data_IF_288553656585
#
_entry.id   IF_288553656585
#
_cell.length_a   1.000
_cell.length_b   1.000
_cell.length_c   1.000
_cell.angle_alpha   90.00
_cell.angle_beta   90.00
_cell.angle_gamma   90.00
#
_symmetry.space_group_name_H-M   'P 1'
#
loop_
_entity.id
_entity.type
_entity.pdbx_description
1 polymer ?
#
# COMPACT_ATOMS: atom_id res chain seq x y z
N UNK A 1 12.71 -0.18 18.38
CA UNK A 1 13.19 1.28 18.29
C UNK A 1 12.48 2.12 17.29
N UNK A 2 11.38 2.92 17.84
CA UNK A 2 10.93 3.35 17.44
C UNK A 2 11.51 4.33 16.16
N UNK A 3 11.24 4.00 14.74
CA UNK A 3 11.87 4.45 13.68
C UNK A 3 11.68 5.81 13.62
N UNK A 4 12.51 7.07 14.22
CA UNK A 4 12.50 8.37 13.94
C UNK A 4 12.07 8.41 12.63
N UNK A 5 10.72 9.20 11.94
CA UNK A 5 10.43 9.51 10.90
C UNK A 5 11.03 10.99 10.65
N UNK A 6 12.00 11.71 9.54
CA UNK A 6 12.60 12.33 9.50
C UNK A 6 11.44 14.20 9.35
N UNK A 7 11.79 14.92 10.05
CA UNK A 7 11.10 16.05 10.64
C UNK A 7 10.81 17.02 9.08
N UNK A 8 11.84 16.28 7.99
CA UNK A 8 11.25 16.75 6.51
C UNK A 8 10.28 15.95 6.23
N UNK A 9 10.11 14.79 6.14
CA UNK A 9 9.31 13.65 5.87
C UNK A 9 8.06 14.51 6.55
N UNK A 10 7.63 14.69 7.85
CA UNK A 10 6.63 14.80 8.73
C UNK A 10 5.87 16.31 8.01
N UNK A 11 7.22 17.45 7.86
CA UNK A 11 6.38 18.62 7.21
C UNK A 11 5.87 18.37 5.71
N UNK A 12 5.69 17.42 4.97
CA UNK A 12 5.29 16.97 3.85
C UNK A 12 4.13 16.54 4.69
N UNK A 13 3.64 16.13 5.28
CA UNK A 13 2.38 15.45 5.75
C UNK A 13 1.12 16.62 5.64
N UNK A 14 0.25 16.10 5.12
CA UNK A 14 -1.05 17.64 4.62
C UNK A 14 -0.99 18.01 6.42
N UNK A 15 -1.91 19.05 6.65
CA UNK A 15 -2.15 19.58 7.83
C UNK A 15 -3.44 19.24 8.16
N UNK A 16 -3.63 18.35 8.49
CA UNK A 16 -5.09 18.09 8.55
C UNK A 16 -5.16 16.96 9.76
N UNK A 17 -6.47 17.17 10.77
CA UNK A 17 -6.43 16.18 11.67
C UNK A 17 -6.55 15.05 11.62
N UNK A 18 -7.05 14.42 10.01
CA UNK A 18 -7.22 12.97 9.59
C UNK A 18 -6.08 12.38 9.30
N UNK A 19 -5.13 13.42 8.12
CA UNK A 19 -3.65 13.06 8.18
C UNK A 19 -3.30 12.45 9.21
N UNK A 20 -2.84 13.80 10.39
CA UNK A 20 -2.26 12.84 11.26
C UNK A 20 -2.58 12.09 12.04
N UNK A 21 -3.79 11.78 12.59
CA UNK A 21 -4.45 10.54 12.73
C UNK A 21 -4.05 9.09 11.97
N UNK A 22 -4.21 9.39 10.53
CA UNK A 22 -4.11 7.98 9.88
C UNK A 22 -2.50 7.59 9.85
N UNK A 23 -1.23 8.71 10.16
CA UNK A 23 -0.39 8.92 9.86
C UNK A 23 0.02 7.89 11.95
N UNK A 24 -0.48 8.19 12.83
CA UNK A 24 -0.23 7.90 13.82
C UNK A 24 -0.47 6.34 13.92
N UNK A 25 -1.80 5.97 13.15
CA UNK A 25 -2.70 4.56 13.24
C UNK A 25 -1.62 3.76 12.53
N UNK A 26 -1.02 4.03 11.33
CA UNK A 26 0.18 3.31 10.02
C UNK A 26 1.19 3.32 11.00
N UNK A 27 1.15 4.19 12.20
CA UNK A 27 3.02 3.96 12.86
C UNK A 27 2.75 2.75 14.30
N UNK A 28 1.64 2.95 15.23
CA UNK A 28 0.54 1.45 15.67
C UNK A 28 1.04 0.86 14.78
N UNK A 29 0.71 0.48 13.67
CA UNK A 29 -0.24 -0.88 12.89
C UNK A 29 1.27 -1.35 12.41
N UNK A 30 1.83 -0.73 11.05
CA UNK A 30 3.02 -1.06 10.21
C UNK A 30 4.09 -1.75 11.11
N UNK A 31 5.01 -2.32 10.45
CA UNK A 31 6.46 -2.78 10.73
C UNK A 31 7.31 -1.44 9.88
N UNK A 32 8.10 -0.90 10.34
CA UNK A 32 8.63 0.20 9.73
C UNK A 32 9.29 0.01 8.27
N UNK A 33 9.59 -1.33 7.75
CA UNK A 33 9.43 -1.30 5.87
C UNK A 33 8.20 -0.69 5.44
N UNK A 34 7.56 -1.13 5.73
CA UNK A 34 5.96 -1.35 5.45
C UNK A 34 5.27 0.19 5.96
N UNK A 35 5.98 0.67 6.50
CA UNK A 35 5.56 2.24 6.98
C UNK A 35 6.25 3.26 6.27
N UNK A 36 6.84 3.13 6.05
CA UNK A 36 8.27 3.77 5.23
C UNK A 36 7.67 3.98 3.80
N UNK A 37 7.57 2.25 3.34
CA UNK A 37 7.26 2.09 2.12
C UNK A 37 5.84 3.06 1.73
N UNK A 38 4.89 3.36 2.72
CA UNK A 38 3.67 3.81 2.57
C UNK A 38 3.49 5.47 2.32
N UNK A 39 4.74 5.88 3.21
CA UNK A 39 5.00 7.21 3.11
C UNK A 39 5.72 7.27 1.68
N UNK A 40 6.34 6.71 1.30
CA UNK A 40 7.16 6.83 -0.13
C UNK A 40 6.45 6.75 -1.01
N UNK A 41 5.34 6.01 -1.20
CA UNK A 41 4.13 5.80 -1.62
C UNK A 41 3.58 7.21 -2.08
N UNK A 42 3.22 7.59 -1.29
CA UNK A 42 2.60 8.94 -0.39
C UNK A 42 3.35 10.24 -1.29
N UNK A 43 4.41 10.28 -1.26
CA UNK A 43 5.47 11.23 -1.55
C UNK A 43 5.11 10.93 -3.24
N UNK A 44 5.95 9.64 -3.75
CA UNK A 44 5.36 9.37 -5.18
C UNK A 44 4.29 9.54 -5.92
N UNK A 45 3.17 9.46 -5.30
CA UNK A 45 1.79 9.65 -5.87
C UNK A 45 1.45 11.06 -5.37
N UNK A 46 1.98 12.16 -4.94
CA UNK A 46 1.99 13.58 -5.14
C UNK A 46 3.16 13.91 -5.83
N UNK A 47 4.22 13.41 -6.06
CA UNK A 47 5.36 13.80 -7.54
C UNK A 47 4.25 13.79 -8.89
N UNK A 48 3.91 12.23 -9.01
CA UNK A 48 3.24 12.17 -10.09
C UNK A 48 1.86 12.83 -10.53
N UNK A 49 1.24 13.05 -9.21
CA UNK A 49 -0.24 13.91 -9.41
C UNK A 49 -0.14 15.70 -9.88
N UNK A 50 1.44 15.75 -9.15
CA UNK A 50 1.52 17.51 -10.01
C UNK A 50 2.24 17.53 -11.12
N UNK A 51 2.92 16.28 -11.58
CA UNK A 51 3.59 15.96 -13.35
C UNK A 51 2.27 16.20 -13.92
N UNK A 52 0.93 14.90 -13.59
CA UNK A 52 -0.13 14.92 -14.36
C UNK A 52 -1.34 16.25 -14.23
N UNK A 53 -1.32 17.25 -13.75
CA UNK A 53 -1.94 18.15 -13.12
C UNK A 53 -3.32 17.20 -12.14
N UNK A 54 -3.32 16.50 -11.92
CA UNK A 54 -4.42 15.63 -10.93
C UNK A 54 -4.86 16.58 -10.00
N UNK A 55 -6.39 16.67 -9.61
CA UNK A 55 -7.01 16.73 -8.75
C UNK A 55 -6.74 16.39 -7.19
N UNK A 56 -6.20 15.73 -6.80
CA UNK A 56 -5.53 14.92 -5.78
C UNK A 56 -4.44 15.61 -4.95
N UNK A 57 -3.76 16.63 -5.96
CA UNK A 57 -2.80 17.37 -5.28
C UNK A 57 -2.87 18.49 -4.60
N UNK A 58 -4.86 19.10 -4.98
CA UNK A 58 -4.87 20.56 -4.57
C UNK A 58 -4.86 20.40 -2.86
N UNK A 59 -4.89 21.19 -2.73
CA UNK A 59 -5.07 21.52 -0.62
C UNK A 59 -6.20 20.47 0.22
N UNK A 60 -7.58 20.82 -0.93
CA UNK A 60 -8.85 20.18 -0.65
C UNK A 60 -9.08 18.82 -0.91
N UNK A 61 -7.65 18.05 -1.84
CA UNK A 61 -8.16 16.48 -1.78
C UNK A 61 -6.84 15.74 -1.28
N UNK A 62 -5.31 16.74 -1.20
CA UNK A 62 -4.70 15.93 -0.80
C UNK A 62 -4.32 15.19 0.47
N UNK A 63 -5.74 15.40 1.20
CA UNK A 63 -5.68 14.79 2.72
C UNK A 63 -6.04 12.92 1.76
N UNK A 64 -7.30 13.30 1.32
CA UNK A 64 -7.18 11.73 0.74
C UNK A 64 -6.44 11.17 -0.15
N UNK A 65 -5.66 11.37 -0.87
CA UNK A 65 -4.37 10.60 -2.01
C UNK A 65 -3.62 10.47 0.02
N UNK A 66 -3.04 11.15 0.73
CA UNK A 66 -2.33 10.78 2.28
C UNK A 66 -2.70 10.10 2.74
N UNK A 67 -3.97 9.98 2.84
CA UNK A 67 -5.10 8.60 3.66
C UNK A 67 -4.97 7.16 2.38
N UNK A 68 -5.21 7.26 1.31
CA UNK A 68 -5.58 6.35 0.78
C UNK A 68 -3.62 6.36 0.62
N UNK A 69 -2.63 6.17 0.24
CA UNK A 69 -1.19 5.84 0.69
C UNK A 69 -0.98 5.49 1.78
N UNK A 70 -1.53 6.08 2.79
CA UNK A 70 -0.55 6.17 4.09
C UNK A 70 -0.97 4.57 4.97
N UNK A 71 -2.61 4.12 4.49
CA UNK A 71 -3.02 3.03 4.83
C UNK A 71 -3.27 1.87 3.78
N UNK A 72 -3.09 1.82 2.75
CA UNK A 72 -2.96 1.24 1.69
C UNK A 72 -2.64 -0.27 2.06
N UNK A 73 -1.81 -0.25 2.84
CA UNK A 73 -0.79 -1.80 3.15
C UNK A 73 -1.74 -2.20 5.20
N UNK A 74 -2.42 -1.07 5.29
CA UNK A 74 -2.82 -1.39 7.06
C UNK A 74 -3.27 -2.69 7.52
N UNK A 75 -4.13 -3.37 6.13
CA UNK A 75 -4.28 -5.02 5.82
C UNK A 75 -3.54 -5.71 6.24
N UNK A 76 -2.64 -5.45 6.35
CA UNK A 76 -1.43 -6.73 6.61
C UNK A 76 -1.14 -6.24 7.46
N UNK A 77 -1.46 -5.40 8.56
CA UNK A 77 -0.87 -5.52 9.99
C UNK A 77 -1.70 -6.82 10.68
N UNK A 78 -1.16 -6.55 12.15
CA UNK A 78 -2.43 -7.37 13.36
C UNK A 78 -3.48 -6.94 13.39
N UNK A 79 -3.09 -5.83 13.59
CA UNK A 79 -4.36 -4.68 13.89
C UNK A 79 -5.40 -4.38 13.04
N UNK A 80 -5.26 -4.82 12.22
CA UNK A 80 -6.47 -4.90 10.31
C UNK A 80 -6.57 -5.55 10.12
N UNK A 81 -5.92 -6.90 10.77
CA UNK A 81 -6.22 -8.64 10.15
C UNK A 81 -7.88 -8.88 10.30
N UNK A 82 -8.44 -8.69 8.88
CA UNK A 82 -9.89 -9.61 8.64
C UNK A 82 -10.04 -10.75 8.47
N UNK A 83 -11.07 -11.24 7.58
CA UNK A 83 -11.68 -12.62 6.71
C UNK A 83 -11.22 -12.18 5.74
N UNK A 84 -11.36 -10.84 5.29
CA UNK A 84 -10.83 -10.54 3.58
C UNK A 84 -9.38 -10.50 3.23
N UNK A 85 -9.52 -10.83 1.97
CA UNK A 85 -7.56 -10.46 1.72
C UNK A 85 -7.50 -8.84 2.22
N UNK A 86 -6.16 -8.71 2.28
CA UNK A 86 -5.52 -7.46 2.94
C UNK A 86 -6.12 -6.35 2.48
N UNK A 87 -6.14 -6.39 0.88
CA UNK A 87 -6.45 -4.94 0.77
C UNK A 87 -7.52 -4.72 0.91
N UNK A 88 -9.07 -5.40 1.14
CA UNK A 88 -9.81 -5.27 1.36
C UNK A 88 -10.35 -4.54 3.04
N UNK A 89 -9.46 -5.24 3.67
CA UNK A 89 -9.39 -4.68 5.73
C UNK A 89 -9.07 -3.28 5.35
N UNK A 90 -7.82 -3.27 4.61
CA UNK A 90 -7.45 -1.79 4.34
C UNK A 90 -8.20 -0.96 3.78
N UNK A 91 -9.03 -1.28 2.73
CA UNK A 91 -9.75 0.05 2.28
C UNK A 91 -11.02 -0.05 3.47
N UNK A 92 -11.73 -0.90 3.90
CA UNK A 92 -12.33 -0.78 5.15
C UNK A 92 -11.85 0.08 6.57
N UNK A 93 -10.73 -0.11 6.70
CA UNK A 93 -9.61 0.50 8.10
C UNK A 93 -9.63 2.17 7.78
N UNK A 94 -9.12 2.40 5.72
CA UNK A 94 -9.33 3.76 5.37
C UNK A 94 -10.85 4.46 5.34
N UNK A 95 -11.82 3.71 5.06
CA UNK A 95 -13.04 4.13 4.70
C UNK A 95 -13.38 4.44 6.55
N UNK A 96 -13.71 4.11 6.97
CA UNK A 96 -13.71 3.97 8.85
C UNK A 96 -13.24 4.93 9.25
N UNK A 97 -11.69 5.17 9.19
CA UNK A 97 -11.06 6.25 9.20
C UNK A 97 -11.35 8.05 8.61
N UNK A 98 -11.81 7.92 7.42
CA UNK A 98 -12.14 9.34 6.83
C UNK A 98 -14.20 9.47 7.42
N UNK A 99 -14.89 8.72 7.66
CA UNK A 99 -16.08 8.84 7.89
C UNK A 99 -15.85 9.32 9.69
N UNK A 100 -15.26 8.64 10.09
CA UNK A 100 -14.87 9.00 11.91
C UNK A 100 -14.25 10.67 11.84
N UNK A 101 -13.92 11.22 10.46
CA UNK A 101 -13.15 12.33 10.66
C UNK A 101 -13.92 13.15 10.23
N UNK A 102 -14.85 12.57 9.51
CA UNK A 102 -16.35 13.53 8.85
C UNK A 102 -15.94 13.87 7.69
N UNK A 103 -15.59 13.45 6.63
CA UNK A 103 -15.57 12.74 5.31
C UNK A 103 -16.76 12.33 5.03
N UNK A 104 -17.24 13.03 3.30
CA UNK A 104 -18.56 12.46 3.15
C UNK A 104 -18.29 10.68 2.66
N UNK A 105 -19.58 10.09 2.66
CA UNK A 105 -19.29 9.04 1.97
C UNK A 105 -18.73 8.45 0.69
N UNK A 106 -18.99 9.46 -0.52
CA UNK A 106 -18.14 9.15 -1.63
C UNK A 106 -16.81 9.51 -1.64
N UNK A 107 -15.88 10.43 -0.99
CA UNK A 107 -15.18 10.44 -0.44
C UNK A 107 -14.35 9.48 0.08
N UNK A 108 -14.89 9.12 0.94
CA UNK A 108 -14.32 7.79 1.84
C UNK A 108 -14.41 6.46 0.81
N UNK A 109 -15.49 6.43 -0.12
CA UNK A 109 -15.58 5.45 -0.99
C UNK A 109 -14.57 5.64 -2.15
N UNK A 110 -14.36 6.81 -2.41
CA UNK A 110 -13.27 7.16 -3.34
C UNK A 110 -11.85 6.35 -2.71
N UNK A 111 -11.05 6.88 -1.81
CA UNK A 111 -10.28 5.93 -0.78
C UNK A 111 -10.22 4.50 -1.16
N UNK A 112 -11.39 4.48 -0.12
CA UNK A 112 -11.66 2.73 -0.38
C UNK A 112 -11.45 2.02 -1.59
N UNK A 113 -12.22 2.92 -2.91
CA UNK A 113 -11.98 2.19 -4.49
C UNK A 113 -10.16 2.03 -4.40
N UNK A 114 -9.72 3.27 -4.57
CA UNK A 114 -8.09 2.88 -4.63
C UNK A 114 -7.31 2.07 -4.15
N UNK A 115 -7.46 1.88 -2.71
CA UNK A 115 -6.79 0.55 -1.92
C UNK A 115 -7.20 -0.33 -2.14
N UNK A 116 -8.50 -0.68 -2.69
CA UNK A 116 -8.92 -2.37 -2.91
C UNK A 116 -8.82 -2.31 -4.50
N UNK A 117 -8.13 -1.76 -5.07
CA UNK A 117 -7.30 -1.81 -6.58
C UNK A 117 -6.48 -2.13 -6.39
N UNK A 118 -5.24 -1.36 -5.55
CA UNK A 118 -3.63 -0.96 -6.04
C UNK A 118 -3.23 -1.83 -6.16
N UNK A 119 -3.50 -3.60 -6.01
CA UNK A 119 -2.62 -4.30 -6.51
C UNK A 119 -3.09 -5.10 -7.92
N UNK A 120 -4.18 -4.34 -8.36
CA UNK A 120 -5.15 -4.69 -9.29
C UNK A 120 -4.31 -4.26 -10.62
N UNK A 121 -3.72 -4.95 -11.83
CA UNK A 121 -3.18 -4.35 -13.10
C UNK A 121 -4.29 -4.30 -13.96
N UNK A 122 -4.04 -2.70 -14.58
CA UNK A 122 -4.93 -2.52 -15.68
C UNK A 122 -6.23 -1.98 -15.48
N UNK A 123 -6.76 -2.01 -14.17
CA UNK A 123 -7.92 -1.83 -13.52
C UNK A 123 -7.73 0.13 -12.81
N UNK A 124 -6.71 -0.10 -11.55
CA UNK A 124 -6.53 0.67 -10.95
C UNK A 124 -5.79 2.29 -11.82
N UNK A 125 -4.84 1.55 -12.71
CA UNK A 125 -4.40 3.07 -13.72
C UNK A 125 -5.93 4.00 -14.36
N UNK A 126 -7.32 3.03 -14.63
CA UNK A 126 -7.90 3.55 -15.31
C UNK A 126 -9.01 4.03 -14.76
N UNK A 127 -9.20 3.12 -13.69
CA UNK A 127 -10.79 3.50 -12.87
C UNK A 127 -11.29 4.98 -12.48
N UNK A 128 -9.69 5.55 -11.83
CA UNK A 128 -9.96 6.93 -11.58
C UNK A 128 -8.54 7.50 -10.97
N UNK A 129 -8.62 8.76 -11.03
CA UNK A 129 -7.41 9.38 -10.78
C UNK A 129 -6.78 9.25 -9.49
N UNK A 130 -7.12 8.69 -8.62
CA UNK A 130 -6.94 8.63 -7.14
C UNK A 130 -6.71 7.26 -7.13
N UNK A 131 -6.80 6.04 -7.73
CA UNK A 131 -6.57 4.75 -8.06
C UNK A 131 -5.30 4.10 -8.83
N UNK A 132 -5.39 5.47 -9.94
CA UNK A 132 -4.05 5.34 -10.51
C UNK A 132 -2.78 6.03 -10.32
N UNK A 133 -3.07 7.21 -9.13
CA UNK A 133 -2.27 8.28 -8.67
C UNK A 133 -1.11 7.11 -7.97
N UNK A 134 -2.47 5.82 -6.95
CA UNK A 134 -1.32 5.25 -5.88
C UNK A 134 -1.00 3.96 -6.27
N UNK A 135 -1.82 3.39 -7.46
CA UNK A 135 -1.28 2.13 -8.53
C UNK A 135 0.46 2.80 -9.04
N UNK A 136 0.22 3.60 -9.64
CA UNK A 136 1.95 3.80 -10.20
C UNK A 136 3.13 4.40 -9.20
N UNK A 137 2.31 4.93 -7.92
CA UNK A 137 3.42 5.15 -6.82
C UNK A 137 3.63 4.27 -6.34
N UNK A 138 2.57 2.52 -5.66
CA UNK A 138 3.12 1.70 -5.75
C UNK A 138 4.26 0.68 -6.43
N UNK A 139 3.80 0.55 -7.78
CA UNK A 139 5.17 0.44 -8.93
C UNK A 139 6.24 1.26 -8.63
N UNK A 140 6.63 2.12 -8.59
CA UNK A 140 7.16 3.24 -8.94
C UNK A 140 8.59 2.74 -7.31
N UNK A 141 7.79 2.14 -6.03
CA UNK A 141 8.76 2.02 -5.01
C UNK A 141 8.78 0.45 -5.04
N UNK A 142 8.36 -0.47 -5.38
CA UNK A 142 8.70 -1.63 -5.75
C UNK A 142 9.59 -2.24 -7.09
N UNK A 143 9.16 -1.14 -8.00
CA UNK A 143 9.17 -1.61 -9.68
C UNK A 143 10.66 -1.24 -9.52
N UNK A 144 11.46 -2.00 -10.71
CA UNK A 144 12.69 -2.17 -11.32
C UNK A 144 12.97 -0.73 -11.57
N UNK A 145 14.30 -0.19 -11.71
CA UNK A 145 14.99 0.89 -12.41
C UNK A 145 14.90 1.19 -13.59
N UNK A 146 14.04 0.11 -14.80
CA UNK A 146 13.99 0.53 -15.86
C UNK A 146 12.63 1.03 -16.04
N UNK A 147 11.33 0.42 -14.99
CA UNK A 147 9.94 1.30 -14.43
C UNK A 147 9.88 2.57 -13.63
N UNK A 148 11.09 2.39 -13.38
CA UNK A 148 11.53 3.70 -12.42
C UNK A 148 11.63 5.03 -13.71
N UNK A 149 12.29 4.81 -14.21
CA UNK A 149 13.27 5.09 -15.75
C UNK A 149 12.28 5.65 -16.65
N UNK A 150 11.35 4.89 -17.35
CA UNK A 150 10.03 4.94 -17.91
C UNK A 150 9.16 5.86 -17.20
N UNK A 151 8.69 6.01 -16.14
CA UNK A 151 7.47 6.88 -15.51
C UNK A 151 8.28 8.04 -15.15
N UNK A 152 9.73 8.35 -15.20
CA UNK A 152 10.34 9.24 -14.64
C UNK A 152 10.56 9.43 -13.28
N UNK A 153 10.77 9.08 -12.53
CA UNK A 153 10.69 9.14 -11.17
C UNK A 153 11.88 8.57 -10.38
N UNK A 154 13.07 8.08 -11.30
CA UNK A 154 13.92 7.06 -10.89
C UNK A 154 14.97 8.46 -9.94
N UNK A 155 15.16 9.64 -9.82
CA UNK A 155 15.93 10.77 -9.62
C UNK A 155 15.23 10.67 -8.06
N UNK A 156 13.94 11.14 -8.40
CA UNK A 156 12.69 11.34 -6.79
C UNK A 156 12.56 10.17 -6.21
N UNK A 157 12.65 8.75 -6.34
CA UNK A 157 13.37 7.86 -5.58
C UNK A 157 14.17 8.06 -5.01
N UNK A 158 15.37 7.74 -5.54
CA UNK A 158 16.57 7.87 -4.97
C UNK A 158 16.69 8.72 -3.67
N UNK A 159 15.86 10.34 -3.33
CA UNK A 159 16.75 11.45 -2.94
C UNK A 159 15.11 10.72 -2.11
N UNK A 160 13.95 10.50 -1.82
CA UNK A 160 13.15 9.72 -0.70
C UNK A 160 13.91 8.52 0.05
N UNK A 161 14.29 7.47 -0.86
CA UNK A 161 14.91 6.61 0.15
C UNK A 161 16.21 7.25 0.96
N UNK A 162 16.76 8.61 0.48
CA UNK A 162 17.45 8.58 1.93
C UNK A 162 17.08 9.28 3.00
N UNK A 163 15.50 10.01 2.88
CA UNK A 163 14.73 10.04 4.20
C UNK A 163 14.24 8.84 4.86
N UNK A 164 13.69 7.93 3.80
CA UNK A 164 12.67 6.46 4.16
C UNK A 164 13.38 5.63 3.89
N UNK A 165 14.77 5.09 4.79
CA UNK A 165 15.34 3.88 3.81
C UNK A 165 14.23 2.57 3.65
N UNK A 166 14.75 1.99 2.63
CA UNK A 166 13.41 0.75 2.36
C UNK A 166 13.61 0.01 3.39
N UNK A 167 14.64 -0.64 3.74
CA UNK A 167 14.90 -1.75 4.85
C UNK A 167 13.72 -3.23 4.75
N UNK A 168 14.13 -3.63 2.93
CA UNK A 168 13.67 -4.37 2.44
C UNK A 168 12.30 -4.53 2.78
N UNK A 169 11.17 -4.05 2.12
CA UNK A 169 9.30 -3.71 2.19
C UNK A 169 8.93 -5.35 1.24
N UNK A 170 9.56 -5.49 0.55
CA UNK A 170 8.77 -6.36 0.03
C UNK A 170 9.23 -7.64 0.42
N UNK A 171 9.99 -7.84 1.04
CA UNK A 171 10.14 -9.05 1.95
C UNK A 171 9.00 -8.72 3.39
N UNK A 172 9.15 -7.48 4.04
CA UNK A 172 8.35 -7.40 4.84
C UNK A 172 6.94 -7.55 4.75
N UNK A 173 6.02 -6.73 3.01
CA UNK A 173 4.96 -7.30 2.94
C UNK A 173 4.40 -8.55 2.84
N UNK A 174 5.08 -9.08 1.87
CA UNK A 174 5.20 -10.31 1.37
C UNK A 174 4.87 -11.54 2.63
N UNK A 175 5.75 -11.49 3.54
CA UNK A 175 5.89 -12.50 4.84
C UNK A 175 4.30 -11.71 5.55
N UNK A 176 4.16 -10.48 5.95
CA UNK A 176 3.57 -10.10 6.35
C UNK A 176 1.94 -10.79 5.97
N UNK A 177 1.85 -10.76 4.86
CA UNK A 177 0.18 -10.78 4.07
C UNK A 177 0.37 -12.18 4.31
N UNK A 178 1.43 -13.34 4.27
CA UNK A 178 1.41 -14.89 3.81
C UNK A 178 0.95 -15.50 5.53
N UNK A 179 1.66 -15.00 6.46
CA UNK A 179 1.58 -15.04 7.77
C UNK A 179 0.11 -14.84 7.64
N UNK A 180 -0.68 -14.26 6.87
CA UNK A 180 -2.34 -14.27 7.99
C UNK A 180 -3.57 -15.86 7.60
N UNK A 181 -2.44 -16.54 6.84
CA UNK A 181 -3.05 -17.70 6.40
C UNK A 181 -3.36 -18.69 7.55
N UNK A 182 -4.19 -19.09 8.25
CA UNK A 182 -4.36 -20.23 9.12
C UNK A 182 -3.41 -21.90 9.19
N UNK A 183 -3.55 -21.78 7.59
CA UNK A 183 -2.70 -22.87 7.10
C UNK A 183 -2.47 -22.90 5.89
N UNK A 184 -0.50 -23.05 5.91
CA UNK A 184 -0.18 -23.37 4.45
C UNK A 184 -1.12 -24.32 3.83
N UNK A 185 -1.47 -24.39 2.57
CA UNK A 185 -2.28 -25.33 1.46
C UNK A 185 -1.35 -26.12 0.92
N UNK A 186 -1.32 -27.42 0.71
CA UNK A 186 -0.60 -28.21 -0.03
C UNK A 186 -0.98 -27.56 -1.74
N UNK A 187 -0.44 -27.27 -2.61
CA UNK A 187 -0.66 -26.75 -3.84
C UNK A 187 0.26 -27.83 -4.92
N UNK A 188 -0.72 -27.58 -5.89
CA UNK A 188 -0.41 -28.37 -7.62
C UNK A 188 -0.76 -27.51 -8.36
N UNK A 189 -0.78 -28.32 -9.63
CA UNK A 189 -1.21 -27.54 -10.87
C UNK A 189 -2.41 -27.08 -10.85
N UNK A 190 -3.45 -28.06 -10.28
CA UNK A 190 -5.19 -27.84 -10.38
C UNK A 190 -5.86 -27.51 -9.06
N UNK A 191 -4.57 -26.98 -7.48
CA UNK A 191 -4.92 -26.74 -6.20
C UNK A 191 -4.80 -25.28 -6.22
N UNK A 192 -5.38 -24.23 -5.85
CA UNK A 192 -5.02 -22.78 -5.63
C UNK A 192 -5.44 -22.52 -3.86
N UNK A 193 -4.81 -22.24 -2.98
CA UNK A 193 -5.73 -21.41 -1.99
C UNK A 193 -6.61 -20.16 -2.66
N UNK A 194 -7.87 -20.93 -2.17
CA UNK A 194 -9.43 -20.35 -2.61
C UNK A 194 -10.35 -20.23 -1.36
N UNK A 195 -10.00 -18.78 -0.68
CA UNK A 195 -10.87 -18.47 0.46
C UNK A 195 -10.66 -16.71 0.38
N UNK A 196 -11.98 -16.60 1.60
CA UNK A 196 -11.75 -14.77 1.51
C UNK A 196 -11.00 -14.04 1.72
N UNK A 197 -9.81 -14.73 2.25
CA UNK A 197 -8.55 -13.83 2.64
C UNK A 197 -7.66 -14.39 1.57
N UNK A 198 -7.53 -15.34 1.22
CA UNK A 198 -6.65 -15.70 0.03
C UNK A 198 -7.12 -16.26 -1.19
N UNK A 199 -8.25 -15.53 -2.02
CA UNK A 199 -9.11 -15.61 -3.30
C UNK A 199 -7.89 -15.83 -4.33
N UNK A 200 -8.29 -17.08 -4.84
CA UNK A 200 -7.52 -17.78 -6.46
C UNK A 200 -7.61 -16.48 -6.88
N UNK A 201 -6.21 -16.82 -7.96
CA UNK A 201 -5.23 -15.39 -8.44
C UNK A 201 -5.79 -14.23 -8.46
N UNK A 202 -5.90 -13.77 -6.94
CA UNK A 202 -5.82 -12.41 -6.34
C UNK A 202 -4.16 -12.50 -5.92
N UNK A 203 -3.40 -11.47 -5.89
CA UNK A 203 -2.12 -11.15 -5.24
C UNK A 203 -1.78 -11.90 -3.90
N UNK A 204 -2.60 -11.79 -3.03
CA UNK A 204 -2.33 -12.44 -1.52
C UNK A 204 -2.25 -14.28 -1.94
N UNK A 205 -3.83 -14.64 -2.67
CA UNK A 205 -3.69 -16.21 -2.99
C UNK A 205 -2.03 -16.52 -3.87
N UNK A 206 -1.92 -15.33 -4.71
CA UNK A 206 -0.58 -15.66 -5.44
C UNK A 206 0.66 -15.80 -4.46
N UNK A 207 0.82 -15.14 -3.70
CA UNK A 207 1.80 -15.24 -2.64
C UNK A 207 1.80 -16.03 -1.48
N UNK A 208 0.73 -16.76 -1.22
CA UNK A 208 0.32 -17.82 -0.41
C UNK A 208 0.98 -19.34 -1.33
N UNK A 209 0.33 -19.10 -2.73
CA UNK A 209 0.69 -20.12 -3.19
C UNK A 209 2.35 -20.24 -3.75
N UNK A 210 2.89 -19.72 -3.69
CA UNK A 210 4.10 -19.44 -4.08
C UNK A 210 5.08 -19.35 -2.76
N UNK A 211 4.45 -18.99 -1.35
CA UNK A 211 5.33 -19.81 -0.50
C UNK A 211 5.05 -21.43 -0.03
N UNK A 212 3.98 -21.41 -0.39
CA UNK A 212 3.33 -23.31 -0.52
C UNK A 212 4.29 -24.00 -1.18
N UNK A 213 4.73 -23.68 -2.58
CA UNK A 213 5.50 -24.40 -3.48
C UNK A 213 6.80 -24.12 -2.97
N UNK A 214 7.26 -23.10 -2.49
CA UNK A 214 8.57 -23.05 -1.64
C UNK A 214 9.04 -22.67 -0.01
N UNK A 215 8.45 -24.06 0.49
CA UNK A 215 8.80 -23.71 1.74
C UNK A 215 9.97 -23.56 2.57
N UNK A 216 11.61 -23.84 1.87
CA UNK A 216 12.51 -23.82 2.02
C UNK A 216 13.39 -22.32 1.82
N UNK A 217 12.47 -21.65 0.90
CA UNK A 217 12.89 -20.57 0.55
C UNK A 217 13.00 -19.01 1.52
N UNK A 218 14.55 -18.37 1.52
CA UNK A 218 14.45 -17.79 2.09
C UNK A 218 14.90 -16.43 1.54
N UNK A 219 14.26 -15.21 1.77
CA UNK A 219 13.83 -13.97 0.96
C UNK A 219 12.79 -13.34 0.69
N UNK A 220 12.73 -12.67 -0.42
CA UNK A 220 11.71 -11.83 -0.85
C UNK A 220 10.38 -13.14 -1.94
N UNK A 221 9.73 -13.00 -1.34
CA UNK A 221 9.03 -14.40 -2.24
C UNK A 221 8.53 -14.40 -3.35
N UNK A 222 8.66 -15.32 -4.08
CA UNK A 222 8.94 -15.72 -5.32
C UNK A 222 8.02 -14.44 -6.38
N UNK A 223 6.94 -14.32 -6.04
CA UNK A 223 5.57 -14.22 -6.56
C UNK A 223 5.43 -13.00 -6.21
N UNK A 224 6.25 -12.33 -5.42
CA UNK A 224 5.99 -10.55 -5.05
C UNK A 224 6.36 -10.06 -6.67
#
# INVERSE_FOLDING_TARGET
MSSDISALVLDMVPDNLACHRALDLAREALPVPILNHSLRVYLLARFLGKKEGSPFVSEGQIGLLFVAAILHDAGASHLYNGTQRFEICSADCAKDHLIKHGYSEAEAHQVWTAIAVHTSPGIAERIDPLSRLIRLAVRSDFGSDEYRRIIGVGEYCKEIEGFLPRLGPEKALGDAVVKQAKKIPQVDSLTWPNDDKFPAASWPGILLRAHAENPDHEGVNPAF
#
